data_IF_134978338758
#
_entry.id   IF_134978338758
#
_cell.length_a   1.000
_cell.length_b   1.000
_cell.length_c   1.000
_cell.angle_alpha   90.00
_cell.angle_beta   90.00
_cell.angle_gamma   90.00
#
_symmetry.space_group_name_H-M   'P 1'
#
loop_
_entity.id
_entity.type
_entity.pdbx_description
1 polymer ?
#
# COMPACT_ATOMS: atom_id res chain seq x y z
N UNK A 1 -4.94 27.67 -12.48
CA UNK A 1 -5.87 26.31 -12.06
C UNK A 1 -4.94 25.13 -11.20
N UNK A 2 -4.38 25.23 -9.96
CA UNK A 2 -3.16 24.93 -9.67
C UNK A 2 -3.20 23.68 -9.18
N UNK A 3 -2.19 22.98 -9.92
CA UNK A 3 -2.43 21.06 -9.80
C UNK A 3 -1.34 20.85 -8.42
N UNK A 4 -1.48 21.25 -7.51
CA UNK A 4 -0.17 21.04 -6.60
C UNK A 4 -0.88 21.59 -5.31
N UNK A 5 -2.37 21.04 -4.59
CA UNK A 5 -2.44 20.99 -3.10
C UNK A 5 -2.61 19.36 -2.62
N UNK A 6 -1.45 18.81 -2.19
CA UNK A 6 -1.10 17.80 -1.69
C UNK A 6 -1.34 18.26 -0.08
N UNK A 7 -3.35 17.34 0.11
CA UNK A 7 -3.68 17.77 1.35
C UNK A 7 -3.10 17.02 2.42
N UNK A 8 -3.02 17.92 3.81
CA UNK A 8 -2.57 17.08 4.54
C UNK A 8 -3.14 16.00 5.24
N UNK A 9 -2.87 15.27 5.75
CA UNK A 9 -3.06 14.05 6.91
C UNK A 9 -3.97 14.77 7.68
N UNK A 10 -5.28 14.28 8.03
CA UNK A 10 -6.25 15.33 9.04
C UNK A 10 -6.99 16.17 8.30
N UNK A 11 -6.78 16.82 6.97
CA UNK A 11 -7.78 17.50 6.05
C UNK A 11 -9.45 17.18 5.92
N UNK A 12 -10.33 17.66 6.58
CA UNK A 12 -11.57 17.33 6.62
C UNK A 12 -12.40 18.00 5.17
N UNK A 13 -12.75 17.12 4.27
CA UNK A 13 -13.03 17.48 2.80
C UNK A 13 -14.54 17.55 2.74
N UNK A 14 -15.29 18.46 3.08
CA UNK A 14 -16.67 19.06 2.54
C UNK A 14 -17.16 18.51 1.80
N UNK A 15 -17.84 17.62 0.63
CA UNK A 15 -18.10 17.26 -0.48
C UNK A 15 -19.75 17.54 -0.38
N UNK A 16 -20.13 18.45 -1.56
CA UNK A 16 -21.66 18.42 -1.53
C UNK A 16 -22.12 17.10 -2.28
N UNK A 17 -23.28 16.17 -2.11
CA UNK A 17 -23.37 15.41 -2.99
C UNK A 17 -25.30 15.42 -2.57
N UNK A 18 -25.80 16.01 -3.40
CA UNK A 18 -27.61 15.46 -3.68
C UNK A 18 -28.58 16.24 -2.91
N UNK A 19 -28.00 17.62 -2.14
CA UNK A 19 -28.92 18.00 -1.04
C UNK A 19 -29.56 17.12 -0.14
N UNK A 20 -28.98 16.41 0.30
CA UNK A 20 -29.30 15.78 1.56
C UNK A 20 -28.21 15.04 2.50
N UNK A 21 -27.47 15.75 2.71
CA UNK A 21 -26.06 15.45 4.10
C UNK A 21 -24.34 15.53 3.31
N UNK A 22 -23.83 15.97 4.26
CA UNK A 22 -22.66 16.07 4.55
C UNK A 22 -22.06 14.79 4.94
N UNK A 23 -21.47 13.87 4.04
CA UNK A 23 -20.82 12.55 4.50
C UNK A 23 -19.40 13.04 4.79
N UNK A 24 -19.27 13.18 6.18
CA UNK A 24 -17.92 13.24 6.37
C UNK A 24 -16.81 12.21 6.05
N UNK A 25 -15.96 12.31 5.27
CA UNK A 25 -14.96 11.14 5.13
C UNK A 25 -13.40 11.40 5.81
N UNK A 26 -13.16 10.94 6.80
CA UNK A 26 -12.11 11.14 7.26
C UNK A 26 -11.12 10.39 6.25
N UNK A 27 -9.95 11.02 5.90
CA UNK A 27 -8.70 10.06 5.55
C UNK A 27 -8.20 9.79 6.40
N UNK A 28 -7.67 8.43 7.31
CA UNK A 28 -6.93 8.06 7.98
C UNK A 28 -5.52 8.05 7.62
N UNK A 29 -4.98 8.62 8.89
CA UNK A 29 -3.45 9.11 8.98
C UNK A 29 -2.44 7.91 8.40
N UNK A 30 -2.83 6.52 8.21
CA UNK A 30 -2.67 5.53 7.89
C UNK A 30 -3.63 4.56 7.08
N UNK A 31 -2.98 4.19 5.99
CA UNK A 31 -3.53 3.08 5.17
C UNK A 31 -3.71 1.70 5.68
N UNK A 32 -4.48 1.10 5.72
CA UNK A 32 -4.16 -0.88 5.94
C UNK A 32 -3.89 -0.87 4.32
N UNK A 33 -3.16 -1.56 4.12
CA UNK A 33 -2.98 -2.38 2.95
C UNK A 33 -3.39 -3.61 3.30
N UNK A 34 -3.88 -4.36 2.41
CA UNK A 34 -4.24 -5.75 1.98
C UNK A 34 -2.84 -6.51 1.25
N UNK A 35 -2.42 -6.84 1.90
CA UNK A 35 -1.03 -7.97 1.52
C UNK A 35 -1.66 -9.83 1.07
N UNK A 36 -1.78 -10.41 0.41
CA UNK A 36 -1.65 -11.17 -0.40
C UNK A 36 -0.45 -12.21 -0.51
N UNK A 37 -0.01 -13.02 0.94
CA UNK A 37 1.13 -13.87 0.96
C UNK A 37 1.16 -14.99 -0.09
N UNK A 38 0.20 -15.66 -0.58
CA UNK A 38 0.14 -16.50 -1.37
C UNK A 38 -1.09 -16.68 -1.84
N UNK A 39 -1.01 -17.24 -3.84
CA UNK A 39 -2.24 -16.73 -4.27
C UNK A 39 -2.63 -18.33 -4.00
N UNK A 40 -2.04 -19.60 -3.33
CA UNK A 40 -2.92 -21.13 -3.41
C UNK A 40 -3.74 -21.29 -2.21
N UNK A 41 -2.90 -19.96 -1.05
CA UNK A 41 -3.96 -20.90 0.91
C UNK A 41 -4.55 -19.65 0.65
N UNK A 42 -4.73 -18.42 0.14
CA UNK A 42 -5.65 -17.22 0.61
C UNK A 42 -5.00 -16.70 1.78
N UNK A 43 -3.70 -16.93 2.51
CA UNK A 43 -3.17 -16.00 3.26
C UNK A 43 -3.18 -14.73 3.24
N UNK A 44 -4.12 -13.88 3.71
CA UNK A 44 -4.07 -12.35 3.25
C UNK A 44 -3.66 -11.62 5.14
N UNK A 45 -2.51 -10.93 4.87
CA UNK A 45 -2.35 -9.70 5.83
C UNK A 45 -2.27 -8.28 5.52
N UNK A 46 -2.70 -7.69 6.52
CA UNK A 46 -2.79 -6.28 6.71
C UNK A 46 -1.93 -5.23 7.06
N UNK A 47 -1.17 -4.79 6.63
CA UNK A 47 -0.27 -3.63 7.24
C UNK A 47 -0.70 -2.35 6.89
N UNK A 48 -0.12 -1.65 8.26
CA UNK A 48 -0.33 0.25 8.12
C UNK A 48 0.76 0.75 7.42
N UNK A 49 0.66 1.71 6.34
CA UNK A 49 1.34 2.24 5.14
C UNK A 49 0.75 3.54 5.65
N UNK A 50 1.75 4.49 5.19
CA UNK A 50 1.76 5.81 5.40
C UNK A 50 1.94 6.26 3.49
N UNK A 51 1.68 7.41 3.04
CA UNK A 51 2.17 8.05 1.68
C UNK A 51 3.83 7.79 1.67
N UNK A 52 4.48 8.55 2.85
CA UNK A 52 5.58 8.52 2.61
C UNK A 52 6.58 6.99 3.05
N UNK A 53 5.86 5.67 2.89
CA UNK A 53 6.25 4.73 3.09
C UNK A 53 6.86 4.38 1.74
N UNK A 54 8.23 3.84 1.95
CA UNK A 54 9.25 3.59 0.44
C UNK A 54 8.74 1.75 0.48
N UNK A 55 8.38 1.47 -0.95
CA UNK A 55 8.48 0.43 -1.46
C UNK A 55 9.45 -0.65 -0.51
N UNK A 56 11.33 -0.07 -0.15
CA UNK A 56 12.14 -0.87 0.12
C UNK A 56 11.55 -1.06 2.21
N UNK A 57 11.08 0.05 2.58
CA UNK A 57 11.00 -0.86 3.90
C UNK A 57 9.28 -1.44 3.81
N UNK A 58 8.47 -1.14 2.81
CA UNK A 58 7.58 -2.49 3.19
C UNK A 58 8.04 -3.32 2.65
N UNK A 59 9.01 -3.95 1.48
CA UNK A 59 9.49 -4.91 1.47
C UNK A 59 10.44 -6.00 2.66
N UNK A 60 10.89 -4.98 3.04
CA UNK A 60 11.75 -5.36 4.39
C UNK A 60 10.37 -5.60 5.84
N UNK A 61 9.62 -4.90 5.65
CA UNK A 61 8.53 -5.55 6.87
C UNK A 61 8.02 -6.16 6.35
N UNK A 62 7.81 -6.73 5.33
CA UNK A 62 6.82 -8.34 4.81
C UNK A 62 8.18 -9.13 4.73
N UNK A 63 9.52 -8.90 4.76
CA UNK A 63 10.46 -10.01 4.66
C UNK A 63 10.33 -10.20 6.65
N UNK A 64 10.82 -9.51 7.20
CA UNK A 64 10.57 -9.66 8.83
C UNK A 64 9.53 -10.23 9.32
N UNK A 65 8.28 -9.62 9.25
CA UNK A 65 7.15 -10.07 9.63
C UNK A 65 6.12 -10.97 8.97
N UNK A 66 6.28 -11.07 7.85
CA UNK A 66 5.29 -11.96 7.21
C UNK A 66 6.45 -13.30 6.71
N UNK A 67 7.05 -13.09 6.17
CA UNK A 67 7.79 -14.23 5.38
C UNK A 67 9.19 -14.66 6.23
N UNK A 68 9.81 -13.99 6.88
CA UNK A 68 11.06 -14.18 7.75
C UNK A 68 12.17 -14.67 6.83
N UNK A 69 12.73 -14.26 5.64
CA UNK A 69 13.15 -14.18 4.93
C UNK A 69 14.06 -13.07 4.11
N UNK A 70 15.46 -12.95 3.70
CA UNK A 70 15.76 -12.08 3.18
C UNK A 70 14.82 -10.61 2.40
N UNK A 71 14.60 -9.61 2.09
CA UNK A 71 14.26 -8.60 1.80
C UNK A 71 14.36 -8.78 0.05
N UNK A 72 15.65 -9.33 0.16
CA UNK A 72 15.65 -9.57 -1.70
C UNK A 72 14.83 -10.91 -2.64
N UNK A 73 14.43 -11.49 -1.56
CA UNK A 73 13.64 -12.38 -1.65
C UNK A 73 12.50 -12.14 -1.73
N UNK A 74 11.64 -11.01 -1.47
CA UNK A 74 10.36 -10.68 -1.64
C UNK A 74 10.10 -9.69 -2.44
N UNK A 75 9.28 -10.37 -3.32
CA UNK A 75 8.85 -9.76 -4.68
C UNK A 75 7.06 -9.05 -4.44
N UNK A 76 7.10 -7.84 -5.17
CA UNK A 76 5.99 -7.24 -4.38
C UNK A 76 5.38 -6.44 -5.59
N UNK A 77 3.87 -7.20 -6.11
CA UNK A 77 3.49 -7.20 -7.33
C UNK A 77 1.85 -5.92 -6.65
N UNK A 78 1.62 -5.26 -7.70
CA UNK A 78 0.05 -4.62 -7.70
C UNK A 78 -0.23 -4.64 -8.85
N UNK A 79 -1.43 -5.18 -8.89
CA UNK A 79 -1.90 -5.91 -10.25
C UNK A 79 -1.03 -6.58 -11.16
N UNK A 80 -0.64 -6.14 -12.10
CA UNK A 80 0.48 -6.49 -12.80
C UNK A 80 1.88 -5.70 -13.06
N UNK A 81 2.09 -5.02 -12.09
CA UNK A 81 3.04 -4.24 -12.21
C UNK A 81 3.89 -4.45 -10.86
N UNK A 82 5.39 -4.93 -11.06
CA UNK A 82 6.25 -5.04 -9.94
C UNK A 82 6.76 -3.90 -9.39
N UNK A 83 6.58 -3.66 -8.36
CA UNK A 83 7.81 -3.24 -7.41
C UNK A 83 9.02 -3.26 -7.00
N UNK A 84 9.74 -2.85 -7.65
CA UNK A 84 11.61 -3.34 -7.61
C UNK A 84 12.06 -2.03 -7.15
N UNK A 85 11.30 -0.91 -7.64
CA UNK A 85 12.45 1.11 -7.13
C UNK A 85 11.65 0.55 -5.47
N UNK A 86 12.78 1.14 -4.77
CA UNK A 86 13.10 0.82 -3.30
C UNK A 86 12.67 2.31 -2.59
N UNK A 87 13.15 2.78 -3.72
CA UNK A 87 12.79 4.37 -3.31
C UNK A 87 11.48 5.36 -3.57
N UNK A 88 11.26 4.51 -4.29
CA UNK A 88 9.92 4.54 -4.63
C UNK A 88 8.73 5.05 -3.65
N UNK A 89 7.77 5.96 -3.60
CA UNK A 89 6.86 5.78 -2.22
C UNK A 89 5.45 5.46 -2.55
N UNK A 90 4.77 4.68 -1.61
CA UNK A 90 3.63 3.92 -1.71
C UNK A 90 2.96 4.94 -2.13
N UNK A 91 2.88 6.47 -2.29
CA UNK A 91 1.94 7.41 -3.19
C UNK A 91 2.47 7.25 -4.86
N UNK A 92 4.17 7.26 -4.83
CA UNK A 92 4.72 7.13 -6.26
C UNK A 92 3.88 6.25 -7.10
N UNK A 93 3.81 4.88 -6.07
CA UNK A 93 3.29 4.09 -7.18
C UNK A 93 1.84 3.66 -7.30
N UNK A 94 1.08 4.80 -7.14
CA UNK A 94 -0.64 4.92 -6.69
C UNK A 94 -1.10 3.53 -5.58
N UNK A 95 -0.43 3.28 -4.83
CA UNK A 95 -0.54 2.01 -3.95
C UNK A 95 -1.69 2.96 -3.01
N UNK A 96 -2.39 3.97 -3.01
CA UNK A 96 -3.57 5.03 -2.18
C UNK A 96 -4.89 4.74 -3.33
N UNK A 97 -4.45 4.68 -4.43
CA UNK A 97 -5.31 4.97 -5.91
C UNK A 97 -5.79 3.49 -5.99
N UNK A 98 -5.12 2.55 -5.87
CA UNK A 98 -5.29 1.36 -6.31
C UNK A 98 -6.26 0.61 -5.11
N UNK A 99 -7.60 -0.08 -5.70
CA UNK A 99 -8.12 -0.63 -4.23
C UNK A 99 -7.55 -2.31 -4.74
N UNK A 100 -6.35 -2.42 -5.71
CA UNK A 100 -5.98 -3.77 -5.89
C UNK A 100 -5.23 -4.06 -4.64
N UNK A 101 -5.02 -5.45 -4.02
CA UNK A 101 -3.78 -5.83 -3.02
C UNK A 101 -3.24 -6.23 -3.33
N UNK A 102 -1.70 -5.77 -2.69
CA UNK A 102 -0.46 -6.34 -2.58
C UNK A 102 0.04 -7.84 -2.80
N UNK A 103 0.16 -8.57 -4.18
CA UNK A 103 0.71 -10.04 -4.05
C UNK A 103 2.24 -9.88 -3.86
N UNK A 104 2.35 -10.80 -2.52
CA UNK A 104 3.94 -10.79 -2.25
C UNK A 104 4.23 -11.97 -2.85
N UNK A 105 5.69 -12.25 -3.33
CA UNK A 105 6.17 -13.20 -3.51
C UNK A 105 7.11 -13.71 -2.68
N UNK A 106 7.52 -14.92 -2.48
CA UNK A 106 8.75 -15.32 -1.90
C UNK A 106 9.58 -16.15 -3.23
N UNK A 107 10.64 -15.48 -3.01
CA UNK A 107 11.26 -16.20 -4.21
C UNK A 107 11.81 -17.75 -2.74
N UNK A 108 11.87 -18.70 -3.11
CA UNK A 108 12.53 -19.46 -1.78
C UNK A 108 14.03 -19.71 -2.38
N UNK A 109 14.83 -19.46 -0.88
CA UNK A 109 16.08 -20.31 -0.97
C UNK A 109 15.83 -21.34 -1.45
N UNK A 110 16.82 -21.97 -2.59
CA UNK A 110 16.77 -23.40 -2.96
C UNK A 110 17.90 -23.56 -1.68
N UNK A 111 17.40 -24.67 -1.19
CA UNK A 111 17.78 -25.30 0.21
C UNK A 111 19.17 -26.13 -0.52
#
# INVERSE_FOLDING_TARGET
LDENTLLPPGLEIELPLDGVGIRRARIPPAWVLPLWMDPGTGSKRSIEVTRGTTIGELRRFVSVECTRCDADAVTLIIGDIVLDDDQATAEDVGLFERRDAVKVIVHGREE
#
